data_IF_540932001883
#
_entry.id   IF_540932001883
#
_cell.length_a   1.000
_cell.length_b   1.000
_cell.length_c   1.000
_cell.angle_alpha   90.00
_cell.angle_beta   90.00
_cell.angle_gamma   90.00
#
_symmetry.space_group_name_H-M   'P 1'
#
loop_
_entity.id
_entity.type
_entity.pdbx_description
1 polymer ?
#
# COMPACT_ATOMS: atom_id res chain seq x y z
N UNK A 1 27.06 18.70 -17.83
CA UNK A 1 25.52 19.69 -17.51
C UNK A 1 24.74 18.12 -16.87
N UNK A 2 24.90 17.71 -15.59
CA UNK A 2 23.83 16.78 -14.72
C UNK A 2 22.50 17.54 -15.06
N UNK A 3 21.76 17.02 -15.92
CA UNK A 3 20.10 17.63 -15.91
C UNK A 3 19.64 17.54 -14.60
N UNK A 4 19.19 18.66 -13.78
CA UNK A 4 18.30 18.39 -12.44
C UNK A 4 16.91 16.97 -13.13
N UNK A 5 17.96 15.59 -12.52
CA UNK A 5 16.90 14.32 -12.81
C UNK A 5 16.31 14.23 -10.81
N UNK A 6 16.81 14.92 -10.09
CA UNK A 6 16.51 15.24 -8.62
C UNK A 6 15.23 14.95 -8.37
N UNK A 7 14.30 16.21 -9.55
CA UNK A 7 13.17 16.85 -9.22
C UNK A 7 11.83 15.22 -9.34
N UNK A 8 11.13 15.05 -9.11
CA UNK A 8 9.87 14.25 -8.55
C UNK A 8 8.75 15.21 -9.98
N UNK A 9 8.54 14.27 -10.76
CA UNK A 9 7.94 14.42 -12.01
C UNK A 9 6.26 13.98 -11.14
N UNK A 10 5.48 15.63 -11.06
CA UNK A 10 4.31 14.94 -11.04
C UNK A 10 3.13 15.11 -12.47
N UNK A 11 3.73 15.52 -13.00
CA UNK A 11 3.09 14.94 -14.59
C UNK A 11 3.33 13.72 -15.13
N UNK A 12 4.39 12.71 -14.83
CA UNK A 12 4.37 11.14 -14.68
C UNK A 12 3.73 9.84 -13.82
N UNK A 13 3.13 10.50 -13.44
CA UNK A 13 2.18 9.53 -12.62
C UNK A 13 0.49 9.32 -12.93
N UNK A 14 0.17 8.10 -13.49
CA UNK A 14 -1.18 8.28 -13.58
C UNK A 14 -1.83 8.53 -12.68
N UNK A 15 -3.42 9.10 -13.15
CA UNK A 15 -4.43 9.88 -13.21
C UNK A 15 -5.29 9.06 -11.59
N UNK A 16 -5.21 7.65 -12.21
CA UNK A 16 -5.84 6.55 -11.10
C UNK A 16 -5.41 6.69 -9.79
N UNK A 17 -4.01 7.20 -9.72
CA UNK A 17 -2.88 7.06 -8.59
C UNK A 17 -2.85 8.54 -7.93
N UNK A 18 -4.00 9.41 -8.55
CA UNK A 18 -3.77 10.74 -7.87
C UNK A 18 -5.21 11.14 -7.23
N UNK A 19 -6.02 10.45 -6.98
CA UNK A 19 -7.13 10.52 -6.38
C UNK A 19 -6.79 10.46 -4.87
N UNK A 20 -7.97 10.82 -4.06
CA UNK A 20 -8.00 10.71 -2.60
C UNK A 20 -8.04 9.40 -2.06
N UNK A 21 -7.45 9.08 -1.19
CA UNK A 21 -6.98 7.52 -0.64
C UNK A 21 -8.30 7.48 0.36
N UNK A 22 -9.78 6.80 0.22
CA UNK A 22 -10.32 6.15 0.57
C UNK A 22 -10.01 4.58 0.66
N UNK A 23 -10.98 4.33 1.76
CA UNK A 23 -10.69 2.65 2.67
C UNK A 23 -11.86 1.69 1.16
N UNK A 24 -11.26 0.72 0.78
CA UNK A 24 -12.30 -0.50 0.17
C UNK A 24 -13.69 -0.07 0.42
N UNK A 25 -14.54 -0.16 -0.79
CA UNK A 25 -16.08 -0.12 -0.78
C UNK A 25 -16.28 -1.93 -0.67
N UNK A 26 -17.35 -1.80 0.07
CA UNK A 26 -17.83 -3.06 0.59
C UNK A 26 -17.96 -4.41 -0.69
N UNK A 27 -18.33 -3.94 -1.81
CA UNK A 27 -17.96 -4.75 -2.87
C UNK A 27 -17.13 -4.87 -3.92
N UNK A 28 -16.16 -3.89 -3.61
CA UNK A 28 -14.78 -3.64 -4.74
C UNK A 28 -14.79 -5.34 -5.36
N UNK A 29 -14.51 -6.42 -4.37
CA UNK A 29 -13.93 -7.84 -4.71
C UNK A 29 -14.75 -8.40 -5.37
N UNK A 30 -16.39 -7.78 -5.57
CA UNK A 30 -17.28 -8.55 -6.45
C UNK A 30 -17.48 -7.97 -7.50
N UNK A 31 -17.41 -6.74 -7.41
CA UNK A 31 -18.56 -5.57 -8.69
C UNK A 31 -17.59 -5.62 -9.87
N UNK A 32 -17.83 -4.24 -11.06
CA UNK A 32 -17.49 -4.65 -12.02
C UNK A 32 -16.02 -4.67 -12.05
N UNK A 33 -14.98 -4.02 -11.03
CA UNK A 33 -14.00 -3.51 -10.88
C UNK A 33 -13.09 -4.30 -10.33
N UNK A 34 -13.66 -5.53 -10.07
CA UNK A 34 -12.80 -6.62 -9.11
C UNK A 34 -11.91 -7.09 -9.95
N UNK A 35 -11.54 -6.90 -11.19
CA UNK A 35 -10.36 -7.49 -11.95
C UNK A 35 -9.60 -6.47 -11.48
N UNK A 36 -9.42 -5.23 -11.02
CA UNK A 36 -8.57 -4.10 -10.73
C UNK A 36 -7.83 -4.96 -9.25
N UNK A 37 -8.59 -5.77 -8.55
CA UNK A 37 -8.19 -6.40 -7.56
C UNK A 37 -7.24 -7.61 -6.87
N UNK A 38 -6.77 -7.25 -6.02
CA UNK A 38 -5.98 -8.67 -5.54
C UNK A 38 -5.90 -8.63 -4.12
N UNK A 39 -6.68 -9.88 -3.42
CA UNK A 39 -7.29 -10.74 -2.04
C UNK A 39 -5.80 -11.31 -2.05
N UNK A 40 -4.63 -10.95 -1.12
CA UNK A 40 -3.07 -11.16 -1.26
C UNK A 40 -3.44 -12.78 -0.41
N UNK A 41 -3.09 -13.82 -0.76
CA UNK A 41 -2.76 -15.08 0.47
C UNK A 41 -1.61 -15.23 0.60
N UNK A 42 -2.04 -16.10 1.97
CA UNK A 42 -1.15 -16.04 3.01
C UNK A 42 0.85 -16.45 2.33
N UNK A 43 0.63 -17.31 1.23
CA UNK A 43 1.87 -17.70 0.39
C UNK A 43 2.08 -16.89 -0.10
N UNK A 44 1.45 -15.98 -1.12
CA UNK A 44 1.72 -14.90 -1.75
C UNK A 44 2.35 -13.59 -0.57
N UNK A 45 2.35 -13.46 0.68
CA UNK A 45 2.39 -12.55 2.32
C UNK A 45 3.97 -13.13 2.42
N UNK A 46 4.12 -14.16 2.21
CA UNK A 46 5.45 -15.14 2.62
C UNK A 46 6.41 -14.55 1.48
N UNK A 47 6.27 -14.76 0.75
CA UNK A 47 6.97 -14.46 -0.77
C UNK A 47 7.32 -13.01 -0.86
N UNK A 48 6.07 -11.82 -0.24
CA UNK A 48 6.79 -10.55 -0.04
C UNK A 48 6.50 -9.89 1.53
N UNK A 49 7.54 -10.15 2.15
CA UNK A 49 8.15 -9.76 3.56
C UNK A 49 7.94 -8.58 3.24
N UNK A 50 8.09 -7.22 2.49
CA UNK A 50 8.27 -6.03 2.14
C UNK A 50 6.54 -5.58 2.78
N UNK A 51 5.82 -6.57 2.60
CA UNK A 51 4.34 -5.92 2.71
C UNK A 51 4.50 -5.60 4.39
N UNK A 52 4.89 -6.37 5.03
CA UNK A 52 5.32 -5.97 6.55
C UNK A 52 5.71 -4.74 6.38
N UNK A 53 6.94 -4.21 6.23
CA UNK A 53 7.43 -2.71 6.12
C UNK A 53 6.28 -1.69 5.91
N UNK A 54 5.40 -2.33 4.46
CA UNK A 54 4.16 -1.13 4.62
C UNK A 54 3.22 -0.97 5.38
N UNK A 55 2.99 -1.95 6.65
CA UNK A 55 2.42 -1.90 7.67
C UNK A 55 2.44 -1.09 8.98
N UNK A 56 4.23 -1.62 8.66
CA UNK A 56 4.75 -0.34 9.79
C UNK A 56 5.01 0.80 9.33
N UNK A 57 4.93 1.18 8.24
CA UNK A 57 5.11 2.30 7.09
C UNK A 57 3.53 3.09 7.42
N UNK A 58 2.89 2.35 7.42
CA UNK A 58 1.23 2.77 7.95
C UNK A 58 1.10 3.06 9.26
N UNK A 59 1.68 2.45 10.20
CA UNK A 59 1.45 2.64 11.73
C UNK A 59 2.40 3.66 11.99
N UNK A 60 3.55 3.70 11.54
CA UNK A 60 4.45 5.02 11.37
C UNK A 60 3.58 6.62 11.42
N UNK A 61 2.74 6.30 10.32
CA UNK A 61 2.18 7.65 9.43
C UNK A 61 1.53 8.54 10.77
N UNK A 62 0.63 7.43 12.11
CA UNK A 62 -0.06 7.94 12.71
C UNK A 62 0.65 8.35 14.34
N UNK A 63 1.81 7.98 14.38
CA UNK A 63 2.08 7.63 16.12
C UNK A 63 4.06 8.46 15.49
N UNK A 64 3.75 9.62 16.02
CA UNK A 64 4.90 10.31 16.74
C UNK A 64 5.90 9.48 17.79
N UNK A 65 5.99 8.49 17.89
CA UNK A 65 6.29 7.55 18.79
C UNK A 65 6.86 6.26 18.49
N UNK A 66 8.05 5.95 19.49
CA UNK A 66 8.50 4.32 19.24
C UNK A 66 8.23 3.12 18.76
N UNK A 67 8.31 2.85 17.64
CA UNK A 67 7.24 1.84 17.09
C UNK A 67 7.44 0.30 17.84
N UNK A 68 8.95 0.18 18.50
CA UNK A 68 9.35 -0.69 19.25
C UNK A 68 8.10 -1.72 20.21
N UNK A 69 7.40 -0.99 20.41
CA UNK A 69 6.38 -1.19 21.55
C UNK A 69 5.49 -1.99 20.80
N UNK A 70 5.35 -1.53 19.02
CA UNK A 70 3.64 -1.90 18.39
C UNK A 70 4.43 -3.21 17.57
N UNK A 71 5.71 -3.50 17.44
CA UNK A 71 6.18 -4.27 16.68
C UNK A 71 6.47 -6.50 17.25
N UNK A 72 6.57 -6.57 16.20
CA UNK A 72 6.03 -6.82 14.77
C UNK A 72 4.53 -7.18 15.02
N UNK A 73 3.86 -6.68 13.88
CA UNK A 73 3.02 -6.81 13.17
C UNK A 73 2.53 -8.22 12.86
N UNK A 74 1.23 -8.28 13.22
CA UNK A 74 0.30 -9.53 12.65
C UNK A 74 -0.48 -9.33 11.51
N UNK A 75 -0.06 -9.64 10.49
CA UNK A 75 -0.96 -9.77 8.85
C UNK A 75 -2.18 -10.08 9.23
N UNK A 76 -4.09 -9.43 8.59
CA UNK A 76 -4.78 -10.32 9.01
C UNK A 76 -5.53 -9.88 7.41
N UNK A 77 -5.29 -9.49 7.11
CA UNK A 77 -5.92 -8.97 5.26
C UNK A 77 -5.19 -8.09 4.51
N UNK A 78 -4.54 -8.11 3.32
CA UNK A 78 -4.13 -7.25 2.76
C UNK A 78 -4.45 -7.52 1.11
N UNK A 79 -5.23 -6.55 0.75
CA UNK A 79 -5.84 -6.29 -0.94
C UNK A 79 -4.82 -5.49 -1.43
N UNK A 80 -4.19 -5.65 -2.49
CA UNK A 80 -3.97 -5.11 -3.41
C UNK A 80 -4.68 -4.37 -4.57
N UNK A 81 -4.98 -3.02 -5.32
CA UNK A 81 -5.16 -2.63 -6.46
C UNK A 81 -4.42 -2.08 -7.43
N UNK A 82 -4.14 -1.92 -8.32
CA UNK A 82 -3.60 -1.50 -9.65
C UNK A 82 -4.66 -1.02 -11.22
N UNK A 83 -4.22 -0.18 -11.87
CA UNK A 83 -4.78 -0.03 -12.98
C UNK A 83 -4.54 -0.88 -14.23
N UNK A 84 -3.84 -1.42 -14.30
CA UNK A 84 -3.96 -2.62 -15.12
C UNK A 84 -4.25 -3.61 -14.41
N UNK A 85 -5.05 -4.52 -15.30
CA UNK A 85 -5.75 -5.83 -15.22
C UNK A 85 -4.58 -6.74 -15.62
N UNK A 86 -3.32 -7.07 -14.57
CA UNK A 86 -2.58 -8.13 -14.86
C UNK A 86 -2.91 -9.10 -14.10
N UNK A 87 -2.11 -10.32 -14.31
CA UNK A 87 -2.48 -11.67 -13.53
C UNK A 87 -2.49 -11.18 -11.69
N UNK A 88 -3.08 -11.63 -10.99
CA UNK A 88 -3.17 -11.18 -9.81
C UNK A 88 -2.15 -11.21 -8.77
N UNK A 89 -0.68 -12.36 -8.75
CA UNK A 89 0.14 -11.95 -8.41
C UNK A 89 1.19 -11.22 -8.92
N UNK A 90 1.34 -10.72 -10.03
CA UNK A 90 2.25 -9.36 -10.54
C UNK A 90 1.39 -8.38 -10.42
N UNK A 91 -0.04 -8.10 -9.67
CA UNK A 91 -0.52 -6.48 -9.22
C UNK A 91 0.63 -6.23 -8.32
N UNK A 92 1.19 -7.37 -6.86
CA UNK A 92 2.41 -6.80 -6.28
C UNK A 92 3.70 -6.25 -6.67
N UNK A 93 3.72 -7.06 -8.09
CA UNK A 93 5.16 -6.32 -8.33
C UNK A 93 5.00 -4.79 -9.42
N UNK A 94 3.84 -4.90 -9.41
CA UNK A 94 3.49 -2.92 -10.50
C UNK A 94 4.20 -2.17 -10.15
N UNK A 95 4.56 -1.33 -10.54
CA UNK A 95 5.67 -0.09 -10.46
C UNK A 95 5.05 0.58 -9.33
N UNK A 96 3.50 0.45 -9.61
CA UNK A 96 2.50 1.59 -8.95
C UNK A 96 1.16 0.69 -8.22
N UNK A 97 0.91 0.71 -7.37
CA UNK A 97 -0.40 -0.25 -6.63
C UNK A 97 -0.73 0.71 -5.19
N UNK A 98 -1.77 0.21 -4.77
CA UNK A 98 -2.45 0.89 -3.86
C UNK A 98 -2.63 -0.42 -3.03
N UNK A 99 -2.23 -0.52 -1.63
CA UNK A 99 -2.45 -1.55 -0.67
C UNK A 99 -3.26 -1.20 0.23
N UNK A 100 -4.32 -1.82 0.99
CA UNK A 100 -5.13 -1.73 2.06
C UNK A 100 -4.87 -2.80 2.64
N UNK A 101 -5.19 -2.39 3.61
CA UNK A 101 -3.95 -3.33 5.07
C UNK A 101 -4.77 -3.43 6.16
N UNK A 102 -5.06 -4.33 7.17
CA UNK A 102 -5.68 -4.30 8.43
C UNK A 102 -4.62 -5.32 8.68
N UNK A 103 -4.19 -5.29 9.98
CA UNK A 103 -3.31 -5.72 10.83
C UNK A 103 -3.57 -5.64 12.23
N UNK A 104 -3.12 -6.57 13.27
CA UNK A 104 -2.75 -6.09 14.84
C UNK A 104 -1.59 -5.92 15.18
N UNK A 105 -1.33 -4.20 15.98
CA UNK A 105 0.24 -4.46 16.21
C UNK A 105 0.12 -5.16 17.90
N UNK A 106 1.60 -5.21 18.06
CA UNK A 106 1.83 -5.74 19.11
C UNK A 106 1.26 -4.87 20.43
N UNK A 107 0.42 -5.41 21.36
CA UNK A 107 -0.68 -5.05 22.41
C UNK A 107 -1.68 -5.68 22.24
N UNK A 108 -2.05 -5.76 20.71
CA UNK A 108 -4.13 -6.35 20.50
C UNK A 108 -4.03 -4.91 19.75
N UNK A 109 -3.74 -4.11 19.45
CA UNK A 109 -4.49 -2.87 18.51
C UNK A 109 -5.02 -2.74 17.40
N UNK A 110 -6.01 -3.19 16.98
CA UNK A 110 -6.31 -3.38 15.61
C UNK A 110 -6.26 -2.23 14.78
N UNK A 111 -5.38 -2.28 13.30
CA UNK A 111 -4.86 -1.35 12.83
C UNK A 111 -5.65 -2.09 11.33
N UNK A 112 -5.90 -0.69 10.42
CA UNK A 112 -6.82 -0.42 9.24
C UNK A 112 -5.63 0.62 8.75
N UNK A 113 -5.31 0.51 7.58
CA UNK A 113 -4.52 1.69 6.49
C UNK A 113 -4.48 1.20 4.97
N UNK A 114 -4.22 2.22 4.60
CA UNK A 114 -3.96 2.07 2.62
C UNK A 114 -2.40 3.00 2.35
N UNK A 115 -1.82 2.15 2.05
CA UNK A 115 -0.39 2.54 1.46
C UNK A 115 -0.31 2.39 -0.16
N UNK A 116 -0.35 3.32 -0.83
CA UNK A 116 0.14 4.11 -2.54
C UNK A 116 1.36 4.20 -2.83
N UNK A 117 1.60 3.54 -3.38
CA UNK A 117 3.35 3.02 -4.15
C UNK A 117 3.37 3.92 -5.31
N UNK A 118 4.00 4.72 -5.86
CA UNK A 118 4.08 5.58 -6.94
C UNK A 118 5.15 5.95 -7.38
N UNK A 119 5.86 6.04 -8.69
CA UNK A 119 6.71 6.20 -9.28
C UNK A 119 6.38 7.18 -10.53
N UNK A 120 7.37 8.30 -10.62
CA UNK A 120 7.64 9.13 -11.92
C UNK A 120 7.79 8.67 -12.88
N UNK A 121 8.98 7.22 -12.85
CA UNK A 121 9.30 6.53 -13.90
C UNK A 121 10.99 6.65 -13.59
N UNK A 122 11.47 7.66 -13.03
CA UNK A 122 13.08 8.13 -12.85
C UNK A 122 13.29 6.94 -11.71
N UNK A 123 14.37 6.35 -12.22
CA UNK A 123 15.27 5.46 -11.43
C UNK A 123 15.68 6.16 -10.03
N UNK A 124 15.34 5.24 -8.82
CA UNK A 124 14.89 6.04 -7.19
C UNK A 124 14.01 7.09 -6.61
N UNK A 125 13.17 7.41 -7.79
CA UNK A 125 12.24 8.11 -7.43
C UNK A 125 10.76 7.17 -6.89
N UNK A 126 10.69 7.26 -5.71
CA UNK A 126 9.25 6.60 -5.70
C UNK A 126 8.59 7.16 -4.16
N UNK A 127 7.26 7.62 -3.99
CA UNK A 127 6.61 8.28 -3.04
C UNK A 127 5.11 7.28 -2.83
N UNK A 128 5.28 7.43 -1.45
CA UNK A 128 4.32 7.01 -0.47
C UNK A 128 3.55 7.80 -0.18
N UNK A 129 2.00 7.73 -0.28
CA UNK A 129 0.25 8.06 0.05
C UNK A 129 0.26 7.56 0.74
N UNK A 130 -0.40 7.82 2.39
CA UNK A 130 -0.36 6.73 3.52
C UNK A 130 -1.47 7.55 4.09
N UNK A 131 -2.44 6.80 4.42
CA UNK A 131 -3.52 6.73 5.47
C UNK A 131 -3.96 5.54 6.13
N UNK A 132 -3.92 5.71 8.33
CA UNK A 132 -4.17 4.64 8.59
C UNK A 132 -5.33 5.35 9.93
N UNK A 133 -5.75 4.14 10.14
CA UNK A 133 -6.73 3.83 10.87
C UNK A 133 -6.81 3.46 11.95
N UNK A 134 -7.21 3.16 13.29
CA UNK A 134 -6.94 2.85 14.41
C UNK A 134 -8.40 2.45 15.51
N UNK A 135 -9.06 0.98 15.20
CA UNK A 135 -9.95 1.04 16.15
C UNK A 135 -9.52 1.10 17.66
N UNK A 136 -10.39 1.82 18.50
CA UNK A 136 -10.39 1.92 19.66
C UNK A 136 -11.10 1.12 20.79
#
# INVERSE_FOLDING_TARGET
TEKETSRWDHGAVDEFYKDDISWLEDDALTGSDKLQYYEVKESDLQDNEWLYLYAEVVLFSKWEIDLSAYLPVKMNKVVARTREDVETSMKLRSKNATFYMSFTACGGLECMGIIRRTTDGRPQHMSFQINCWIDN
#
